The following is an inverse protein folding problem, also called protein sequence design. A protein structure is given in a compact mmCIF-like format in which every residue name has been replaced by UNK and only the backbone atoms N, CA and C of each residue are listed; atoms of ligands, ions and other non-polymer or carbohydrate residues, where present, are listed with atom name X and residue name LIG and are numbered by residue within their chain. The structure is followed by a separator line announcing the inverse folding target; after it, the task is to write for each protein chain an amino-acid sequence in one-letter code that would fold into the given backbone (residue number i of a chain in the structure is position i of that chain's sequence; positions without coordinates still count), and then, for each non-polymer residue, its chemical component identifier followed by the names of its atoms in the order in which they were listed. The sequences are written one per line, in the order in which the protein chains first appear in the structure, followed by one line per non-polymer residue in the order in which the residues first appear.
data_IF_411434407721
#
_entry.id   IF_411434407721
#
_cell.length_a   1.000
_cell.length_b   1.000
_cell.length_c   1.000
_cell.angle_alpha   90.00
_cell.angle_beta   90.00
_cell.angle_gamma   90.00
#
_symmetry.space_group_name_H-M   'P 1'
#
loop_
_entity.id
_entity.type
_entity.pdbx_description
1 polymer ?
#
# COMPACT_ATOMS: atom_id res chain seq x y z
N UNK A 1 12.44 -15.54 9.75
CA UNK A 1 11.45 -16.29 8.80
C UNK A 1 10.78 -16.83 9.30
N UNK A 2 9.78 -16.41 10.21
CA UNK A 2 8.60 -16.90 10.86
C UNK A 2 6.92 -16.73 10.37
N UNK A 3 6.63 -18.26 10.23
CA UNK A 3 5.30 -18.89 9.90
C UNK A 3 4.39 -18.31 10.43
N UNK A 4 3.30 -17.23 10.26
CA UNK A 4 1.79 -16.85 10.23
C UNK A 4 1.12 -17.85 10.65
N UNK A 5 0.37 -18.73 11.76
CA UNK A 5 -0.39 -18.88 12.29
C UNK A 5 -1.87 -18.05 11.48
N UNK A 6 -3.00 -18.55 11.05
CA UNK A 6 -4.34 -17.38 10.79
C UNK A 6 -3.41 -16.58 9.13
N UNK A 7 -2.72 -16.75 8.47
CA UNK A 7 -2.62 -16.28 7.47
C UNK A 7 -2.46 -14.65 7.52
N UNK A 8 -2.08 -14.10 8.58
CA UNK A 8 -1.72 -12.60 8.67
C UNK A 8 -0.75 -12.73 9.01
N UNK A 9 0.58 -12.03 7.94
CA UNK A 9 1.67 -11.94 8.70
C UNK A 9 1.96 -10.97 10.06
N UNK A 10 3.04 -11.59 11.09
CA UNK A 10 3.64 -10.47 11.85
C UNK A 10 4.02 -8.92 11.53
N UNK A 11 3.59 -8.11 12.42
CA UNK A 11 4.40 -6.94 12.22
C UNK A 11 5.79 -6.90 12.14
N UNK A 12 6.58 -5.79 11.76
CA UNK A 12 7.92 -5.76 11.56
C UNK A 12 8.43 -5.53 13.32
N UNK A 13 9.12 -6.14 13.93
CA UNK A 13 9.85 -6.24 15.49
C UNK A 13 10.48 -4.41 15.44
N UNK A 14 10.04 -3.96 14.35
CA UNK A 14 10.85 -2.21 14.21
C UNK A 14 9.74 -1.41 13.32
N UNK A 15 8.49 -1.60 13.11
CA UNK A 15 7.55 -0.86 12.27
C UNK A 15 8.42 0.77 12.29
N UNK A 16 8.62 1.32 10.72
CA UNK A 16 8.55 2.25 10.19
C UNK A 16 8.00 2.89 9.68
N UNK A 17 7.83 4.90 9.74
CA UNK A 17 7.13 5.32 8.75
C UNK A 17 7.60 5.50 7.28
N UNK A 18 6.67 4.99 6.53
CA UNK A 18 6.77 5.23 5.03
C UNK A 18 5.42 6.12 4.36
N UNK A 19 5.42 7.01 3.19
CA UNK A 19 4.25 7.19 2.61
C UNK A 19 3.98 5.77 1.25
N UNK A 20 5.21 5.48 1.06
CA UNK A 20 5.87 4.40 -0.13
C UNK A 20 6.79 3.71 -0.34
N UNK A 21 6.09 2.25 -0.34
CA UNK A 21 7.16 1.24 -0.09
C UNK A 21 6.96 0.27 -1.58
N UNK A 22 8.65 0.16 -1.83
CA UNK A 22 9.05 -0.55 -2.92
C UNK A 22 8.50 -2.24 -2.21
N UNK A 23 7.21 -3.03 -3.29
CA UNK A 23 7.54 -5.03 -3.39
C UNK A 23 7.43 -5.17 -4.37
N UNK A 24 8.16 -6.36 -4.30
CA UNK A 24 8.87 -7.39 -5.09
C UNK A 24 8.28 -8.28 -5.19
N UNK A 25 8.12 -9.33 -6.37
CA UNK A 25 7.14 -10.23 -6.30
C UNK A 25 7.33 -11.14 -5.48
N UNK A 26 5.62 -11.20 -4.84
CA UNK A 26 5.77 -12.39 -4.13
C UNK A 26 6.06 -11.55 -2.34
N UNK A 27 6.42 -10.52 -2.88
CA UNK A 27 6.74 -10.06 -0.71
C UNK A 27 5.16 -9.23 -0.78
N UNK A 28 5.60 -9.42 0.75
CA UNK A 28 3.86 -8.76 1.67
C UNK A 28 4.35 -8.68 2.63
N UNK A 29 3.72 -7.12 3.07
CA UNK A 29 3.88 -6.04 3.89
C UNK A 29 2.65 -6.00 4.87
N UNK A 30 2.61 -6.25 5.82
CA UNK A 30 1.38 -5.44 6.63
C UNK A 30 1.79 -4.06 6.98
N UNK A 31 0.83 -3.02 6.40
CA UNK A 31 0.38 -1.94 6.66
C UNK A 31 -0.16 -1.35 7.17
N UNK A 32 0.14 -0.69 8.33
CA UNK A 32 -0.67 0.28 9.37
C UNK A 32 -0.82 2.03 8.53
N UNK A 33 -2.07 2.19 8.46
CA UNK A 33 -2.48 3.64 7.86
C UNK A 33 -3.16 4.33 8.97
N UNK A 34 -2.65 5.43 9.48
CA UNK A 34 -3.39 6.57 10.15
C UNK A 34 -3.70 7.68 9.44
N UNK A 35 -5.05 8.19 9.23
CA UNK A 35 -5.22 9.58 8.83
C UNK A 35 -5.82 10.56 9.80
N UNK A 36 -5.29 11.86 9.83
CA UNK A 36 -5.44 12.47 10.84
C UNK A 36 -6.78 13.86 10.48
N UNK A 37 -6.35 13.58 9.03
CA UNK A 37 -7.68 14.42 7.79
C UNK A 37 -8.46 13.57 7.36
N UNK A 38 -9.66 14.13 6.82
CA UNK A 38 -10.84 13.30 6.52
C UNK A 38 -10.96 13.97 5.25
N UNK A 39 -10.86 12.67 4.25
CA UNK A 39 -10.99 12.86 2.66
C UNK A 39 -10.66 11.71 1.88
N UNK A 40 -11.09 11.90 0.72
CA UNK A 40 -10.53 10.72 -0.10
C UNK A 40 -8.62 10.85 -0.55
N UNK A 41 -8.63 10.52 -0.38
CA UNK A 41 -6.78 9.82 -0.89
C UNK A 41 -6.52 8.90 -1.91
N UNK A 42 -5.20 9.34 -2.29
CA UNK A 42 -5.07 8.46 -3.58
C UNK A 42 -3.98 7.27 -2.92
N UNK A 43 -4.21 6.11 -3.06
CA UNK A 43 -3.68 5.15 -2.92
C UNK A 43 -2.85 4.29 -4.28
N UNK A 44 -1.95 4.16 -4.64
CA UNK A 44 -1.42 4.13 -5.84
C UNK A 44 -0.01 3.13 -6.68
N UNK A 45 -0.04 2.46 -6.96
CA UNK A 45 1.19 2.52 -7.53
C UNK A 45 2.01 3.74 -7.52
N UNK A 46 3.52 3.70 -7.63
CA UNK A 46 4.03 4.95 -7.89
C UNK A 46 5.18 4.06 -9.09
N UNK A 47 4.85 3.14 -9.95
CA UNK A 47 5.08 3.07 -11.53
C UNK A 47 3.86 3.50 -12.40
N UNK A 48 4.45 5.16 -12.83
CA UNK A 48 3.38 5.70 -13.52
C UNK A 48 2.95 4.86 -14.96
N UNK A 49 3.54 3.96 -15.84
CA UNK A 49 2.56 3.13 -16.77
C UNK A 49 1.62 2.47 -15.82
N UNK A 50 1.77 1.90 -14.89
CA UNK A 50 1.19 1.09 -14.10
C UNK A 50 -0.44 1.65 -13.77
N UNK A 51 0.01 2.99 -13.65
CA UNK A 51 -1.31 4.17 -12.82
C UNK A 51 -2.15 4.97 -13.64
N UNK A 52 -1.69 5.34 -15.00
CA UNK A 52 -2.30 6.94 -15.61
C UNK A 52 -2.09 6.11 -17.43
N UNK A 53 -2.90 6.89 -17.97
CA UNK A 53 -3.00 6.78 -19.33
C UNK A 53 -3.62 7.95 -19.72
N UNK A 54 -3.88 8.11 -21.02
CA UNK A 54 -4.30 9.70 -21.56
C UNK A 54 -5.78 9.72 -21.27
N UNK A 55 -6.25 8.96 -21.13
CA UNK A 55 -7.93 9.51 -20.38
C UNK A 55 -8.30 9.03 -18.86
N UNK A 56 -7.12 9.37 -18.39
CA UNK A 56 -7.11 9.48 -16.49
C UNK A 56 -6.36 8.08 -15.99
N UNK A 57 -6.56 7.95 -14.77
CA UNK A 57 -5.91 7.07 -13.72
C UNK A 57 -6.79 5.73 -14.02
N UNK A 58 -5.39 4.62 -14.15
CA UNK A 58 -6.11 3.44 -14.33
C UNK A 58 -5.54 1.86 -13.24
N UNK A 59 -6.02 0.89 -13.47
CA UNK A 59 -4.93 -0.14 -12.94
C UNK A 59 -4.83 -0.38 -11.61
N UNK A 60 -3.78 0.13 -11.39
CA UNK A 60 -3.23 -0.03 -9.50
C UNK A 60 -3.62 0.72 -9.06
N UNK A 61 -4.45 1.79 -9.07
CA UNK A 61 -5.02 2.54 -8.20
C UNK A 61 -6.31 2.42 -7.60
N UNK A 62 -6.48 3.11 -6.41
CA UNK A 62 -7.59 3.45 -5.72
C UNK A 62 -8.06 3.93 -5.11
N UNK A 63 -9.32 5.25 -4.68
CA UNK A 63 -9.88 5.78 -3.76
C UNK A 63 -9.39 5.18 -2.17
N UNK A 64 -8.90 6.06 -1.21
CA UNK A 64 -9.10 5.29 0.49
C UNK A 64 -9.84 6.76 1.07
N UNK A 65 -11.15 6.26 1.53
CA UNK A 65 -11.91 7.03 2.09
C UNK A 65 -11.93 7.11 3.77
N UNK A 66 -11.32 8.19 4.57
CA UNK A 66 -11.07 8.20 5.45
C UNK A 66 -12.40 8.94 6.56
#
# INVERSE_FOLDING_TARGET
MSASLQGRLPPLDHPYLADTINVAPDERYPVLVRSDELGVWVWHCQILSHVDWNDGMFGMVTGVIF
#
